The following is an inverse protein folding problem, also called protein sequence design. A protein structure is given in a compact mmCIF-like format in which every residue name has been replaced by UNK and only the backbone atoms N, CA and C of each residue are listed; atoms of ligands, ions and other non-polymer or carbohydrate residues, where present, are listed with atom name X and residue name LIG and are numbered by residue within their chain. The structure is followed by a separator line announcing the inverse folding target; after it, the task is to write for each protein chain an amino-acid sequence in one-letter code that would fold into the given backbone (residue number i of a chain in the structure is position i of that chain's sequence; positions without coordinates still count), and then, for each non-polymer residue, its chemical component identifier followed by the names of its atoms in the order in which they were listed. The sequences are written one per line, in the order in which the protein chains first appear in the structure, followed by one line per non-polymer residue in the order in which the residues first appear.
data_IF_517735109819
#
_entry.id   IF_517735109819
#
_cell.length_a   1.000
_cell.length_b   1.000
_cell.length_c   1.000
_cell.angle_alpha   90.00
_cell.angle_beta   90.00
_cell.angle_gamma   90.00
#
_symmetry.space_group_name_H-M   'P 1'
#
loop_
_entity.id
_entity.type
_entity.pdbx_description
1 polymer ?
#
# COMPACT_ATOMS: atom_id res chain seq x y z
N UNK A 1 -20.07 11.88 -0.50
CA UNK A 1 -19.15 12.42 0.26
C UNK A 1 -18.50 12.74 -0.88
N UNK A 2 -18.13 14.65 -0.49
CA UNK A 2 -16.75 14.92 -1.79
C UNK A 2 -15.31 14.24 -1.04
N UNK A 3 -15.21 13.10 -2.00
CA UNK A 3 -13.66 12.34 -1.81
C UNK A 3 -12.59 13.62 -2.53
N UNK A 4 -12.31 14.39 -3.35
CA UNK A 4 -11.71 14.71 -4.20
C UNK A 4 -10.66 15.83 -3.24
N UNK A 5 -11.24 16.33 -1.87
CA UNK A 5 -10.17 16.84 -0.93
C UNK A 5 -9.27 15.56 -0.64
N UNK A 6 -9.05 14.47 -0.75
CA UNK A 6 -8.12 13.74 -0.29
C UNK A 6 -7.46 13.05 -1.76
N UNK A 7 -7.88 13.43 -2.79
CA UNK A 7 -7.44 12.54 -3.95
C UNK A 7 -5.74 14.07 -4.98
N UNK A 8 -5.13 13.00 -5.02
CA UNK A 8 -4.14 13.52 -5.31
C UNK A 8 -4.38 12.63 -6.85
N UNK A 9 -4.63 13.75 -7.93
CA UNK A 9 -4.34 13.59 -9.53
C UNK A 9 -3.10 13.03 -10.35
N UNK A 10 -2.17 13.59 -9.65
CA UNK A 10 -0.67 13.20 -10.04
C UNK A 10 -0.40 14.46 -10.97
N UNK A 11 -1.23 15.55 -11.05
CA UNK A 11 -0.93 16.63 -11.42
C UNK A 11 -0.33 17.88 -10.75
N UNK A 12 0.47 18.52 -11.15
CA UNK A 12 1.28 19.45 -9.92
C UNK A 12 2.19 19.21 -9.16
N UNK A 13 2.88 19.90 -7.96
CA UNK A 13 3.39 19.80 -6.82
C UNK A 13 2.65 19.38 -5.70
N UNK A 14 2.97 17.94 -5.43
CA UNK A 14 2.85 17.27 -4.06
C UNK A 14 2.79 17.98 -2.93
N UNK A 15 1.95 18.18 -2.09
CA UNK A 15 2.35 18.97 -1.00
C UNK A 15 1.72 18.41 0.11
N UNK A 16 2.42 16.86 0.87
CA UNK A 16 2.05 16.37 2.18
C UNK A 16 1.13 17.34 3.16
N UNK A 17 1.31 18.62 3.42
CA UNK A 17 1.02 19.41 4.50
C UNK A 17 -0.44 20.02 4.23
N UNK A 18 -0.48 19.63 2.77
CA UNK A 18 -2.18 20.35 2.57
C UNK A 18 -3.02 18.81 2.82
N UNK A 19 -2.79 17.60 3.21
CA UNK A 19 -3.69 16.58 3.32
C UNK A 19 -3.96 16.81 4.95
N UNK A 20 -4.79 16.90 5.53
CA UNK A 20 -5.03 16.26 7.07
C UNK A 20 -4.72 15.40 7.89
N UNK A 21 -4.56 15.03 8.77
CA UNK A 21 -4.23 13.64 9.50
C UNK A 21 -5.49 13.40 10.51
N UNK A 22 -5.80 14.58 10.05
CA UNK A 22 -7.72 14.17 11.36
C UNK A 22 -8.91 14.01 10.55
N UNK A 23 -9.90 13.57 10.75
CA UNK A 23 -10.72 13.34 10.00
C UNK A 23 -11.67 14.44 10.10
N UNK A 24 -12.53 15.40 9.00
CA UNK A 24 -13.14 16.51 9.27
C UNK A 24 -14.14 16.71 10.28
N UNK A 25 -14.53 17.78 10.71
CA UNK A 25 -15.36 17.99 11.59
C UNK A 25 -16.96 17.61 10.89
N UNK A 26 -17.10 17.16 9.84
CA UNK A 26 -18.57 16.95 9.37
C UNK A 26 -18.25 15.57 9.99
N UNK A 27 -17.85 14.59 10.14
CA UNK A 27 -17.56 13.52 10.54
C UNK A 27 -17.96 12.80 12.09
N UNK A 28 -17.96 14.32 13.19
CA UNK A 28 -17.95 14.31 14.66
C UNK A 28 -19.46 13.87 14.42
N UNK A 29 -19.98 12.99 15.88
CA UNK A 29 -20.86 12.46 16.06
C UNK A 29 -21.72 11.90 14.55
N UNK A 30 -21.27 11.18 14.02
CA UNK A 30 -22.29 10.78 12.56
C UNK A 30 -21.83 9.72 12.80
N UNK A 31 -21.15 8.14 13.72
CA UNK A 31 -20.63 7.31 14.08
C UNK A 31 -21.15 6.06 13.16
N UNK A 32 -23.03 6.13 13.73
CA UNK A 32 -23.55 5.20 12.88
C UNK A 32 -24.11 5.94 11.66
N UNK A 33 -24.03 6.99 11.13
CA UNK A 33 -24.05 7.20 9.62
C UNK A 33 -23.26 6.57 9.03
N UNK A 34 -21.80 6.66 9.32
CA UNK A 34 -20.85 6.45 8.47
C UNK A 34 -20.64 4.68 8.59
N UNK A 35 -20.98 3.96 9.55
CA UNK A 35 -20.72 2.79 9.69
C UNK A 35 -22.13 2.12 8.64
N UNK A 36 -23.22 2.47 8.58
CA UNK A 36 -24.13 2.35 7.42
C UNK A 36 -23.66 2.78 6.07
N UNK A 37 -22.98 3.76 5.71
CA UNK A 37 -22.34 4.03 4.45
C UNK A 37 -20.95 3.04 4.08
N UNK A 38 -20.30 2.38 5.04
CA UNK A 38 -19.49 2.09 4.60
C UNK A 38 -19.97 0.53 4.26
N UNK A 39 -21.13 0.14 5.23
CA UNK A 39 -22.03 -1.18 4.49
C UNK A 39 -22.46 -1.24 3.19
N UNK A 40 -22.95 -0.03 2.94
CA UNK A 40 -23.70 0.16 1.82
C UNK A 40 -22.39 0.06 0.73
N UNK A 41 -21.06 0.77 1.07
CA UNK A 41 -19.89 0.64 0.08
C UNK A 41 -19.64 -0.63 -0.03
N UNK A 42 -19.89 -1.37 0.46
CA UNK A 42 -18.60 -2.89 0.70
C UNK A 42 -19.76 -3.50 -0.44
N UNK A 43 -21.19 -3.20 -0.25
CA UNK A 43 -21.99 -3.99 -1.00
C UNK A 43 -22.20 -3.96 -2.41
N UNK A 44 -21.71 -2.48 -2.70
CA UNK A 44 -21.32 -2.08 -3.79
C UNK A 44 -20.09 -2.29 -4.51
N UNK A 45 -18.93 -2.06 -3.64
CA UNK A 45 -18.14 -2.93 -4.35
C UNK A 45 -18.06 -4.39 -4.55
N UNK A 46 -19.16 -5.21 -3.42
CA UNK A 46 -19.31 -6.62 -4.05
C UNK A 46 -19.60 -7.08 -5.64
N UNK A 47 -20.85 -6.09 -6.00
CA UNK A 47 -21.27 -6.24 -7.21
C UNK A 47 -20.59 -5.45 -8.16
N UNK A 48 -19.34 -4.66 -8.08
CA UNK A 48 -18.48 -4.47 -8.70
C UNK A 48 -17.33 -5.10 -9.47
N UNK A 49 -17.21 -6.22 -8.15
CA UNK A 49 -16.50 -7.11 -8.39
C UNK A 49 -17.30 -8.53 -8.99
N UNK A 50 -18.16 -8.74 -8.73
CA UNK A 50 -18.84 -9.51 -9.65
C UNK A 50 -19.58 -9.00 -11.32
N UNK A 51 -18.98 -8.21 -11.74
CA UNK A 51 -19.41 -7.80 -13.21
C UNK A 51 -17.66 -7.15 -13.20
N UNK A 52 -16.47 -7.58 -12.84
CA UNK A 52 -15.32 -7.30 -13.22
C UNK A 52 -14.89 -8.63 -13.27
N UNK A 53 -15.38 -9.73 -12.33
CA UNK A 53 -14.97 -11.30 -12.72
C UNK A 53 -15.90 -11.66 -13.95
N UNK A 54 -16.98 -11.12 -13.99
CA UNK A 54 -18.23 -12.04 -15.54
C UNK A 54 -17.32 -11.48 -17.06
N UNK A 55 -16.83 -10.13 -16.95
CA UNK A 55 -16.27 -9.46 -18.52
C UNK A 55 -14.94 -9.96 -18.56
N UNK A 56 -13.84 -9.90 -17.39
CA UNK A 56 -12.11 -10.49 -17.43
C UNK A 56 -11.80 -9.90 -18.53
N UNK A 57 -11.78 -8.78 -18.89
CA UNK A 57 -11.78 -7.39 -19.57
C UNK A 57 -10.18 -6.44 -18.90
N UNK A 58 -10.72 -6.30 -17.91
CA UNK A 58 -9.64 -5.51 -16.64
C UNK A 58 -10.04 -5.86 -15.44
N UNK A 59 -9.10 -5.84 -14.64
CA UNK A 59 -8.67 -6.46 -13.54
C UNK A 59 -8.40 -4.67 -12.24
N UNK A 60 -8.43 -4.84 -11.11
CA UNK A 60 -8.50 -3.63 -10.25
C UNK A 60 -6.94 -3.93 -9.19
N UNK A 61 -5.87 -3.53 -9.24
CA UNK A 61 -5.18 -3.43 -8.47
C UNK A 61 -5.09 -2.17 -7.17
N UNK A 62 -5.41 -2.68 -6.03
CA UNK A 62 -5.50 -1.46 -5.09
C UNK A 62 -4.10 -1.64 -3.76
N UNK A 63 -3.45 -0.84 -3.93
CA UNK A 63 -2.16 -0.42 -2.87
C UNK A 63 -2.52 0.42 -2.05
N UNK A 64 -2.62 0.05 -0.46
CA UNK A 64 -2.37 0.10 0.73
C UNK A 64 -0.98 1.05 1.04
N UNK A 65 -0.46 1.96 1.64
CA UNK A 65 0.59 2.36 1.80
C UNK A 65 0.18 3.20 3.00
N UNK A 66 1.58 3.49 3.98
CA UNK A 66 1.59 3.93 5.02
C UNK A 66 3.03 3.68 6.25
N UNK A 67 2.83 4.68 6.86
CA UNK A 67 4.01 4.16 8.15
C UNK A 67 3.62 3.31 8.47
N UNK A 68 4.41 2.54 9.58
CA UNK A 68 3.69 1.54 10.63
C UNK A 68 3.18 1.95 11.84
N UNK A 69 2.04 1.39 11.86
CA UNK A 69 1.02 1.15 12.89
C UNK A 69 -0.18 2.20 11.93
N UNK A 70 -0.09 2.78 10.90
CA UNK A 70 -0.97 3.46 10.09
C UNK A 70 -1.97 2.56 9.91
N UNK A 71 -2.70 1.45 10.21
CA UNK A 71 -3.93 0.39 10.36
C UNK A 71 -4.15 -0.08 8.53
N UNK A 72 -2.89 -0.23 7.88
CA UNK A 72 -3.17 -1.15 6.51
C UNK A 72 -3.93 -2.08 6.97
N UNK A 73 -3.19 -3.43 7.49
CA UNK A 73 -4.10 -4.78 8.06
C UNK A 73 -5.68 -4.22 8.06
N UNK A 74 -5.96 -3.52 9.14
CA UNK A 74 -7.43 -3.36 9.62
C UNK A 74 -8.07 -2.73 8.51
N UNK A 75 -7.58 -1.96 7.61
CA UNK A 75 -8.36 -0.96 6.71
C UNK A 75 -8.51 -2.40 5.38
N UNK A 76 -7.78 -3.07 4.93
CA UNK A 76 -7.76 -3.86 3.82
C UNK A 76 -8.78 -5.28 4.70
N UNK A 77 -8.88 -5.62 6.17
CA UNK A 77 -10.14 -6.57 6.36
C UNK A 77 -11.23 -5.75 6.13
N UNK A 78 -11.64 -4.64 6.67
CA UNK A 78 -12.63 -3.30 6.37
C UNK A 78 -13.08 -3.49 5.00
N UNK A 79 -12.52 -3.17 4.67
CA UNK A 79 -12.53 -3.01 2.70
C UNK A 79 -12.97 -4.40 2.23
N UNK A 80 -12.50 -5.41 2.50
CA UNK A 80 -12.39 -6.61 1.53
C UNK A 80 -13.52 -7.28 2.81
N UNK A 81 -13.92 -6.96 3.57
CA UNK A 81 -15.11 -8.01 4.52
C UNK A 81 -16.35 -7.94 3.37
N UNK A 82 -17.03 -8.96 3.15
CA UNK A 82 -17.84 -9.05 2.24
C UNK A 82 -18.02 -9.16 1.02
N UNK A 83 -16.61 -8.91 0.41
CA UNK A 83 -16.21 -9.13 -1.07
C UNK A 83 -15.74 -10.44 -1.44
N UNK A 84 -16.43 -11.19 -2.77
CA UNK A 84 -16.55 -12.59 -2.82
C UNK A 84 -15.01 -12.84 -2.52
N UNK A 85 -14.51 -14.06 -1.77
CA UNK A 85 -13.14 -14.27 -1.72
C UNK A 85 -12.89 -14.75 -3.13
N UNK A 86 -13.64 -15.53 -4.44
CA UNK A 86 -13.35 -16.22 -5.38
C UNK A 86 -12.95 -14.80 -6.49
N UNK A 87 -12.19 -14.70 -7.08
CA UNK A 87 -11.74 -13.17 -7.63
C UNK A 87 -10.86 -12.25 -6.91
N UNK A 88 -11.03 -12.27 -5.55
CA UNK A 88 -9.93 -11.95 -4.98
C UNK A 88 -8.99 -12.01 -4.06
N UNK A 89 -7.79 -11.71 -4.12
CA UNK A 89 -6.46 -12.04 -3.47
C UNK A 89 -5.78 -10.84 -2.53
N UNK A 90 -5.18 -11.03 -2.08
CA UNK A 90 -4.29 -9.82 -0.73
C UNK A 90 -2.72 -10.72 -0.78
N UNK A 91 -1.82 -9.95 -1.10
CA UNK A 91 -0.60 -9.63 -1.03
C UNK A 91 -0.07 -8.49 0.13
N UNK A 92 0.62 -10.08 0.88
CA UNK A 92 1.44 -8.94 1.83
C UNK A 92 2.79 -8.96 1.55
N UNK A 93 3.53 -7.84 0.79
CA UNK A 93 4.90 -7.84 0.88
C UNK A 93 5.69 -7.69 2.11
N UNK A 94 6.28 -8.59 2.25
CA UNK A 94 7.32 -8.64 3.87
C UNK A 94 9.12 -8.41 2.84
N UNK A 95 9.83 -8.52 3.73
CA UNK A 95 10.91 -8.37 3.45
C UNK A 95 11.59 -9.43 2.40
N UNK A 96 12.03 -9.63 1.52
CA UNK A 96 12.35 -10.23 0.68
C UNK A 96 12.65 -12.22 0.77
N UNK A 97 12.41 -12.58 -0.22
CA UNK A 97 13.25 -14.09 0.12
C UNK A 97 13.99 -14.07 -0.64
N UNK A 98 15.04 -15.13 -0.70
CA UNK A 98 16.43 -15.33 -1.41
C UNK A 98 16.06 -15.34 -2.79
N UNK A 99 14.59 -16.43 -2.97
CA UNK A 99 14.19 -16.03 -4.11
C UNK A 99 13.94 -15.24 -5.19
N UNK A 100 13.90 -13.94 -4.29
CA UNK A 100 13.16 -13.11 -4.59
C UNK A 100 14.46 -11.80 -5.08
N UNK A 101 15.33 -11.94 -3.98
CA UNK A 101 16.72 -11.45 -4.34
C UNK A 101 17.25 -12.11 -5.45
N UNK A 102 17.26 -12.89 -5.79
CA UNK A 102 17.96 -13.33 -7.08
C UNK A 102 17.27 -12.72 -8.31
N UNK A 103 16.12 -11.88 -8.57
CA UNK A 103 15.33 -11.50 -9.34
C UNK A 103 15.02 -9.79 -9.27
N UNK A 104 15.25 -9.20 -10.40
CA UNK A 104 14.89 -7.63 -10.18
C UNK A 104 13.27 -7.62 -9.33
N UNK A 105 14.11 -6.44 -8.70
CA UNK A 105 12.75 -5.67 -7.52
C UNK A 105 11.64 -5.74 -8.12
N UNK A 106 11.70 -5.47 -8.92
CA UNK A 106 9.71 -5.50 -9.49
C UNK A 106 9.37 -7.27 -10.27
N UNK A 107 10.22 -8.55 -10.02
CA UNK A 107 9.38 -9.55 -10.59
C UNK A 107 8.57 -9.97 -9.70
N UNK A 108 8.96 -10.01 -8.18
CA UNK A 108 7.67 -10.29 -7.33
C UNK A 108 6.09 -9.39 -7.42
N UNK A 109 6.65 -8.28 -7.71
CA UNK A 109 5.42 -6.98 -7.88
C UNK A 109 4.80 -7.46 -9.07
N UNK A 110 5.58 -7.64 -10.32
CA UNK A 110 4.78 -8.61 -11.29
C UNK A 110 3.80 -10.02 -11.38
N UNK A 111 4.43 -11.02 -10.84
CA UNK A 111 4.20 -11.69 -10.66
C UNK A 111 2.26 -12.02 -9.50
N UNK A 112 2.29 -11.03 -8.68
CA UNK A 112 1.18 -10.82 -7.64
C UNK A 112 0.17 -10.46 -8.50
N UNK A 113 0.29 -9.68 -10.31
CA UNK A 113 -0.65 -8.83 -10.58
C UNK A 113 -1.69 -9.45 -10.44
N UNK A 114 -2.92 -9.24 -10.74
CA UNK A 114 -4.00 -9.44 -10.95
C UNK A 114 -4.75 -9.92 -12.15
N UNK A 115 -5.08 -11.16 -12.47
CA UNK A 115 -5.45 -11.47 -13.73
C UNK A 115 -6.68 -11.23 -14.18
N UNK A 116 -7.14 -10.81 -15.52
CA UNK A 116 -7.70 -10.38 -16.13
C UNK A 116 -9.15 -10.71 -15.23
N UNK A 117 -10.31 -10.11 -14.83
CA UNK A 117 -11.63 -10.28 -13.98
C UNK A 117 -11.39 -10.06 -12.25
N UNK A 118 -9.85 -9.96 -12.27
CA UNK A 118 -9.44 -10.25 -10.75
C UNK A 118 -9.55 -8.90 -9.81
N UNK A 119 -9.87 -8.45 -8.65
CA UNK A 119 -8.97 -8.22 -7.23
C UNK A 119 -8.44 -8.41 -6.97
N UNK A 120 -6.86 -7.44 -6.70
CA UNK A 120 -6.14 -7.65 -6.03
C UNK A 120 -5.72 -6.56 -5.36
N UNK A 121 -5.63 -7.02 -3.62
CA UNK A 121 -5.16 -5.93 -2.78
C UNK A 121 -3.49 -5.81 -2.62
N UNK A 122 -2.56 -5.07 -2.17
CA UNK A 122 -1.16 -5.15 -2.19
C UNK A 122 -1.14 -4.76 -0.20
N UNK A 123 -0.51 -4.74 0.48
CA UNK A 123 -0.20 -4.49 1.79
C UNK A 123 1.02 -4.56 1.56
N UNK A 124 1.58 -3.22 1.42
CA UNK A 124 2.90 -2.80 0.67
C UNK A 124 3.18 -3.03 -0.43
N UNK A 125 4.22 -2.65 -1.20
CA UNK A 125 4.11 -2.86 -2.70
C UNK A 125 6.14 -2.59 -2.99
N UNK A 126 5.75 -2.69 -4.20
CA UNK A 126 7.27 -2.02 -5.14
C UNK A 126 7.85 -0.78 -4.44
N UNK A 127 6.44 0.07 -3.62
CA UNK A 127 7.58 1.63 -3.31
C UNK A 127 8.07 1.31 -1.52
N UNK A 128 8.01 -0.05 -1.32
CA UNK A 128 9.07 -0.20 -0.31
C UNK A 128 10.20 -0.34 -0.39
N UNK A 129 10.62 -0.76 -1.76
CA UNK A 129 12.19 -0.50 -2.82
C UNK A 129 12.19 0.93 -2.86
N UNK A 130 11.90 1.87 -2.67
CA UNK A 130 12.57 3.06 -2.88
C UNK A 130 12.13 4.10 -1.55
N UNK A 131 11.28 3.54 -0.40
CA UNK A 131 11.40 4.14 0.92
C UNK A 131 12.37 3.21 1.83
N UNK A 132 11.72 2.30 2.46
CA UNK A 132 12.79 1.42 2.85
C UNK A 132 14.23 1.64 2.45
N UNK A 133 14.29 1.34 1.28
CA UNK A 133 15.79 0.61 1.17
C UNK A 133 16.40 1.87 1.21
N UNK A 134 16.07 2.84 0.48
CA UNK A 134 16.42 4.48 0.72
C UNK A 134 17.01 5.25 2.38
N UNK A 135 15.94 4.29 3.28
CA UNK A 135 16.33 4.28 4.76
C UNK A 135 17.65 3.52 5.15
N UNK A 136 17.74 2.43 4.79
CA UNK A 136 18.05 0.96 4.81
C UNK A 136 18.63 1.10 3.54
N UNK A 137 20.28 1.70 2.96
CA UNK A 137 21.07 1.37 1.77
C UNK A 137 21.36 0.12 1.45
N UNK A 138 21.71 -0.63 3.16
CA UNK A 138 22.42 -1.67 3.08
C UNK A 138 22.09 -2.97 2.78
N UNK A 139 20.39 -2.89 2.39
CA UNK A 139 19.24 -3.96 1.80
C UNK A 139 19.90 -3.84 0.47
N UNK A 140 20.09 -3.17 -0.02
CA UNK A 140 20.36 -3.22 -1.84
C UNK A 140 21.61 -3.97 -1.88
N UNK A 141 22.32 -4.20 -1.09
CA UNK A 141 23.61 -4.82 -1.30
C UNK A 141 23.07 -6.69 -1.34
N UNK A 142 22.13 -6.58 -0.39
CA UNK A 142 21.15 -8.10 -0.90
C UNK A 142 20.89 -9.11 -2.72
N UNK A 143 20.63 -7.39 -3.03
CA UNK A 143 20.33 -7.88 -4.62
C UNK A 143 21.06 -8.11 -5.55
N UNK A 144 22.49 -7.85 -5.02
CA UNK A 144 23.38 -7.53 -6.00
C UNK A 144 23.78 -7.48 -7.28
N UNK A 145 23.13 -6.53 -6.96
CA UNK A 145 23.14 -5.26 -8.55
C UNK A 145 24.59 -4.93 -8.90
N UNK A 146 24.69 -4.66 -10.09
CA UNK A 146 25.86 -4.39 -10.62
C UNK A 146 26.15 -2.88 -10.16
N UNK A 147 27.84 -2.95 -10.26
CA UNK A 147 28.11 -1.74 -9.35
C UNK A 147 28.10 -1.29 -8.13
N UNK A 148 27.12 -2.01 -7.31
CA UNK A 148 26.77 -1.83 -6.23
C UNK A 148 27.30 -2.95 -4.86
N UNK A 149 28.66 -2.17 -4.53
CA UNK A 149 29.39 -3.57 -3.53
C UNK A 149 28.83 -3.25 -2.17
N UNK A 150 28.71 -1.49 -2.27
CA UNK A 150 29.29 -0.73 -0.63
C UNK A 150 28.20 0.24 -0.48
N UNK A 151 27.58 0.40 0.32
CA UNK A 151 26.90 1.53 0.12
C UNK A 151 26.92 3.03 0.06
N UNK A 152 28.79 3.18 0.14
CA UNK A 152 29.07 4.01 -0.45
C UNK A 152 28.53 4.45 -2.30
N UNK A 153 28.33 3.17 -2.78
CA UNK A 153 28.40 3.26 -4.62
C UNK A 153 26.87 3.61 -4.27
N UNK A 154 25.70 3.51 -3.53
CA UNK A 154 24.23 4.04 -3.85
C UNK A 154 24.25 5.48 -4.06
N UNK A 155 23.78 5.75 -5.24
CA UNK A 155 23.84 6.69 -5.46
C UNK A 155 22.23 7.75 -6.48
N UNK A 156 21.73 8.64 -5.74
CA UNK A 156 20.67 9.35 -5.65
C UNK A 156 20.34 9.04 -7.64
N UNK A 157 20.67 9.15 -8.94
CA UNK A 157 20.45 8.81 -9.62
C UNK A 157 19.75 6.69 -9.46
N UNK A 158 20.20 5.91 -8.79
CA UNK A 158 19.55 4.48 -8.30
C UNK A 158 18.08 4.62 -8.16
N UNK A 159 17.66 5.86 -7.18
CA UNK A 159 16.92 6.11 -6.78
C UNK A 159 15.73 6.66 -8.13
N UNK A 160 16.06 7.81 -8.58
CA UNK A 160 15.55 8.17 -9.89
C UNK A 160 15.27 6.98 -10.89
N UNK A 161 16.02 6.16 -10.98
CA UNK A 161 15.79 4.94 -12.26
C UNK A 161 15.03 4.08 -11.40
N UNK A 162 14.70 3.70 -10.09
CA UNK A 162 14.03 2.76 -9.48
C UNK A 162 12.43 3.93 -9.33
N UNK A 163 12.71 4.42 -9.60
CA UNK A 163 11.10 5.62 -9.72
C UNK A 163 10.37 5.86 -11.40
N UNK A 164 11.72 5.37 -12.44
CA UNK A 164 11.03 5.61 -13.63
C UNK A 164 10.54 4.29 -13.69
N UNK A 165 11.10 3.20 -13.07
CA UNK A 165 11.07 1.47 -13.57
C UNK A 165 9.25 1.39 -12.67
N UNK A 166 9.21 1.64 -11.86
CA UNK A 166 7.98 1.95 -11.04
C UNK A 166 6.87 2.23 -11.53
N UNK A 167 7.26 3.51 -12.71
CA UNK A 167 6.29 4.49 -13.13
C UNK A 167 5.95 3.90 -14.62
N UNK A 168 7.12 2.81 -15.18
CA UNK A 168 7.39 1.93 -16.49
C UNK A 168 6.18 1.18 -16.69
N UNK A 169 6.42 0.01 -15.36
CA UNK A 169 5.78 -1.06 -14.79
C UNK A 169 3.99 -0.87 -14.85
N UNK A 170 3.46 0.44 -13.84
CA UNK A 170 2.53 1.10 -13.92
C UNK A 170 1.90 1.57 -15.05
N UNK A 171 2.17 1.95 -16.13
CA UNK A 171 2.06 2.53 -16.86
C UNK A 171 2.18 1.45 -18.06
N UNK A 172 2.55 0.05 -18.22
CA UNK A 172 2.40 -1.01 -18.32
C UNK A 172 1.35 -1.18 -18.27
N UNK A 173 1.29 -1.98 -16.97
CA UNK A 173 -0.28 -2.49 -16.36
C UNK A 173 -1.22 -2.05 -16.73
N UNK A 174 -1.43 -0.60 -16.77
CA UNK A 174 -2.34 -0.03 -17.07
C UNK A 174 -2.66 -0.63 -17.92
N UNK A 175 -1.98 -0.05 -19.55
CA UNK A 175 -2.49 -0.43 -21.01
C UNK A 175 -3.09 -1.92 -21.10
N UNK A 176 -2.26 -2.65 -20.49
CA UNK A 176 -2.99 -4.08 -20.28
C UNK A 176 -4.44 -4.43 -19.22
N UNK A 177 -4.64 -3.44 -19.04
CA UNK A 177 -6.06 -3.34 -18.80
C UNK A 177 -6.21 -3.28 -17.19
N UNK A 178 -4.95 -3.41 -16.24
CA UNK A 178 -4.85 -3.10 -15.19
C UNK A 178 -5.29 -2.09 -14.29
N UNK A 179 -6.01 -1.23 -13.80
CA UNK A 179 -6.84 -0.13 -12.66
C UNK A 179 -6.08 -0.55 -11.54
N UNK A 180 -4.95 0.57 -11.51
CA UNK A 180 -4.41 1.06 -10.54
C UNK A 180 -4.94 2.44 -9.49
N UNK A 181 -5.09 1.55 -7.97
CA UNK A 181 -5.53 2.28 -7.10
C UNK A 181 -4.77 2.91 -5.96
N UNK A 182 -3.94 3.95 -5.90
CA UNK A 182 -3.01 3.77 -4.43
C UNK A 182 -3.60 4.38 -3.34
N UNK A 183 -3.79 4.02 -2.33
CA UNK A 183 -3.56 4.54 -0.81
C UNK A 183 -2.90 5.19 -0.05
N UNK A 184 -2.40 6.15 0.30
CA UNK A 184 -1.39 6.51 1.47
C UNK A 184 -2.19 6.51 2.91
N UNK A 185 -2.19 5.65 4.09
CA UNK A 185 -2.67 6.37 5.18
C UNK A 185 -2.16 6.81 5.79
N UNK A 186 -2.39 8.28 5.82
CA UNK A 186 -1.83 9.57 6.55
C UNK A 186 -2.00 9.55 8.17
N UNK A 187 -1.26 9.23 8.81
CA UNK A 187 -1.04 9.10 10.07
C UNK A 187 -0.02 10.52 10.72
N UNK A 188 -0.86 11.10 12.05
CA UNK A 188 0.32 11.76 13.08
C UNK A 188 1.09 10.82 13.12
N UNK A 189 2.57 12.08 13.51
CA UNK A 189 3.22 10.66 14.89
C UNK A 189 2.75 10.50 16.00
N UNK A 190 2.03 11.99 16.28
CA UNK A 190 1.03 11.58 18.35
C UNK A 190 -0.03 10.29 18.03
N UNK A 191 -0.84 10.18 16.60
CA UNK A 191 -1.79 9.00 16.61
C UNK A 191 -0.88 7.62 16.60
N UNK A 192 0.62 7.15 15.74
CA UNK A 192 0.94 6.87 15.83
C UNK A 192 1.74 6.07 16.71
N UNK A 193 1.95 7.24 17.98
CA UNK A 193 2.31 6.89 19.24
C UNK A 193 1.55 6.17 20.09
N UNK A 194 0.58 6.78 20.06
CA UNK A 194 -0.85 6.01 20.70
C UNK A 194 -0.72 4.44 20.05
N UNK A 195 -1.01 4.14 18.80
CA UNK A 195 -1.40 3.00 18.71
C UNK A 195 -0.19 1.67 18.95
N UNK A 196 1.00 2.50 18.80
CA UNK A 196 2.02 1.60 19.46
C UNK A 196 2.26 1.21 20.93
N UNK A 197 1.61 2.11 21.49
CA UNK A 197 1.49 2.21 23.68
C UNK A 197 0.09 0.99 23.09
N UNK A 198 -0.80 1.17 22.33
CA UNK A 198 -2.04 0.27 22.66
C UNK A 198 -1.32 -1.12 22.37
N UNK A 199 -0.24 -1.41 21.21
CA UNK A 199 0.38 -2.49 20.97
C UNK A 199 0.91 -3.43 22.07
N UNK A 200 1.64 -2.60 22.98
CA UNK A 200 2.60 -3.18 24.07
C UNK A 200 1.22 -3.15 25.20
N UNK A 201 0.01 -2.40 25.33
CA UNK A 201 -1.44 -2.61 26.24
C UNK A 201 -1.70 -3.86 26.28
N UNK A 202 -2.27 -3.90 24.77
CA UNK A 202 -3.15 -5.27 24.74
C UNK A 202 -2.78 -6.92 24.00
N UNK A 203 -2.51 -7.81 25.30
CA UNK A 203 -1.74 -8.62 25.06
C UNK A 203 -2.24 -9.24 22.91
N UNK A 204 -3.07 -9.30 22.76
CA UNK A 204 -3.23 -10.38 21.46
C UNK A 204 -2.75 -9.41 20.26
N UNK A 205 -2.11 -7.87 20.85
CA UNK A 205 -1.85 -7.14 19.44
C UNK A 205 -0.01 -7.11 19.89
N UNK A 206 0.65 -7.67 21.15
CA UNK A 206 1.98 -7.75 21.65
C UNK A 206 2.77 -8.09 20.29
N UNK A 207 2.13 -9.23 19.62
CA UNK A 207 3.38 -9.90 18.42
C UNK A 207 3.52 -9.24 17.31
N UNK A 208 2.57 -8.47 17.28
CA UNK A 208 3.26 -6.77 16.09
C UNK A 208 4.48 -5.88 16.38
N UNK A 209 4.42 -6.46 17.75
CA UNK A 209 5.67 -4.66 18.39
C UNK A 209 7.04 -5.14 17.95
N UNK A 210 7.27 -4.11 17.65
CA UNK A 210 8.99 -4.01 16.88
C UNK A 210 9.72 -3.22 18.06
N UNK A 211 10.82 -3.60 18.37
CA UNK A 211 11.82 -2.35 19.19
C UNK A 211 12.20 -1.53 17.96
N UNK A 212 12.56 -1.71 16.74
CA UNK A 212 13.04 -1.27 15.24
C UNK A 212 12.03 -0.62 14.90
N UNK A 213 10.38 -0.77 15.13
CA UNK A 213 9.83 0.09 14.56
C UNK A 213 10.01 1.38 14.99
N UNK A 214 10.01 1.16 16.28
CA UNK A 214 10.66 2.91 17.33
C UNK A 214 11.44 3.46 17.12
N UNK A 215 12.58 2.95 16.54
CA UNK A 215 13.79 3.54 16.53
C UNK A 215 13.66 4.03 14.75
N UNK A 216 13.23 3.66 14.19
CA UNK A 216 13.02 4.14 13.01
C UNK A 216 11.63 5.24 12.82
N UNK A 217 11.01 5.45 14.19
CA UNK A 217 9.97 6.59 14.49
C UNK A 217 10.36 7.90 14.45
#
# INVERSE_FOLDING_TARGET
MALEQYRFDGKGKFDMKAFTTTPPDSFKNKKDQIKADIENNIKTLSKVQQHLAAQKQYSVLIIFQGMDAAGKDSMIEHVMSGVNPQGTSVVSFKVPTELELDHDFLWRIHKAFPAGGELTVFNRSQYEEVLVDRVHPELLLKENLPGIDSVQDVSDSLWSERFNDIKALEAYARRNGILILKFFLHLSKAEQKNRFLKRIEVPEKNWKFSLADIKER
#
